data_IF_908716140600
#
_entry.id   IF_908716140600
#
_cell.length_a   1.000
_cell.length_b   1.000
_cell.length_c   1.000
_cell.angle_alpha   90.00
_cell.angle_beta   90.00
_cell.angle_gamma   90.00
#
_symmetry.space_group_name_H-M   'P 1'
#
loop_
_entity.id
_entity.type
_entity.pdbx_description
1 polymer ?
#
# COMPACT_ATOMS: atom_id res chain seq x y z
N UNK A 1 20.87 4.26 7.33
CA UNK A 1 20.71 3.61 8.68
C UNK A 1 22.01 2.57 8.90
N UNK A 2 23.05 3.21 10.19
CA UNK A 2 24.00 2.40 10.20
C UNK A 2 23.57 0.92 11.01
N UNK A 3 23.75 0.26 10.06
CA UNK A 3 23.19 -1.78 10.28
C UNK A 3 24.35 -2.32 11.20
N UNK A 4 25.49 -1.22 11.76
CA UNK A 4 26.92 -1.60 12.74
C UNK A 4 26.00 -1.17 14.11
N UNK A 5 25.44 -0.34 14.18
CA UNK A 5 24.68 0.15 15.70
C UNK A 5 23.55 -0.20 15.59
N UNK A 6 22.31 -0.64 15.04
CA UNK A 6 21.07 -0.81 14.97
C UNK A 6 20.82 -2.22 14.21
N UNK A 7 20.08 -3.05 14.96
CA UNK A 7 18.98 -4.19 14.84
C UNK A 7 18.24 -3.47 13.99
N UNK A 8 18.23 -3.48 12.34
CA UNK A 8 17.17 -2.84 11.44
C UNK A 8 16.09 -4.30 11.22
N UNK A 9 15.03 -4.08 11.53
CA UNK A 9 13.49 -4.85 11.34
C UNK A 9 12.55 -4.16 9.82
N UNK A 10 12.16 -4.66 9.32
CA UNK A 10 11.11 -4.49 7.80
C UNK A 10 10.50 -5.50 8.22
N UNK A 11 8.87 -5.62 8.88
CA UNK A 11 8.30 -6.59 8.91
C UNK A 11 7.18 -6.54 7.49
N UNK A 12 6.86 -7.60 7.06
CA UNK A 12 5.58 -7.75 5.51
C UNK A 12 4.37 -7.33 6.97
N UNK A 13 3.50 -6.76 5.68
CA UNK A 13 2.47 -6.27 6.35
C UNK A 13 1.16 -7.45 5.90
N UNK A 14 0.52 -7.87 6.99
CA UNK A 14 -1.11 -8.65 7.00
C UNK A 14 -1.80 -8.29 6.09
N UNK A 15 -2.19 -9.17 4.87
CA UNK A 15 -2.85 -8.50 3.47
C UNK A 15 -2.17 -8.59 1.79
N UNK A 16 -0.72 -8.11 2.53
CA UNK A 16 0.39 -8.06 1.39
C UNK A 16 0.73 -8.93 0.62
N UNK A 17 1.09 -8.95 -0.69
CA UNK A 17 1.55 -10.39 -1.67
C UNK A 17 2.71 -10.77 -0.92
N UNK A 18 3.67 -10.77 -0.20
CA UNK A 18 5.26 -10.46 -0.14
C UNK A 18 5.51 -11.90 1.27
N UNK A 19 4.76 -12.71 1.31
CA UNK A 19 4.24 -13.50 2.29
C UNK A 19 3.75 -13.87 3.38
N UNK A 20 3.22 -12.97 3.77
CA UNK A 20 2.19 -12.68 5.08
C UNK A 20 0.92 -13.17 4.64
N UNK A 21 0.08 -13.82 5.74
CA UNK A 21 -1.23 -14.16 5.61
C UNK A 21 -2.17 -13.06 4.77
N UNK A 22 -2.40 -13.42 3.74
CA UNK A 22 -3.44 -12.35 2.86
C UNK A 22 -4.31 -13.21 2.08
N UNK A 23 -4.96 -12.68 1.34
CA UNK A 23 -6.18 -13.38 0.62
C UNK A 23 -6.15 -14.50 -0.28
N UNK A 24 -4.90 -14.55 -0.67
CA UNK A 24 -4.58 -16.02 -1.16
C UNK A 24 -4.25 -17.04 -0.70
N UNK A 25 -3.87 -17.06 1.01
CA UNK A 25 -3.59 -17.89 2.19
C UNK A 25 -4.97 -19.28 2.29
N UNK A 26 -4.67 -19.86 2.30
CA UNK A 26 -5.32 -20.82 3.11
C UNK A 26 -5.98 -20.58 4.47
N UNK A 27 -7.28 -20.98 4.28
CA UNK A 27 -8.09 -20.46 5.88
C UNK A 27 -8.28 -21.66 6.25
N UNK A 28 -7.35 -21.64 7.66
CA UNK A 28 -7.24 -23.25 8.47
C UNK A 28 -8.54 -23.89 8.27
N UNK A 29 -9.79 -23.23 8.73
CA UNK A 29 -10.86 -23.85 8.92
C UNK A 29 -11.79 -24.37 7.61
N UNK A 30 -11.88 -23.76 6.79
CA UNK A 30 -12.44 -24.69 5.44
C UNK A 30 -11.23 -25.08 4.53
N UNK A 31 -9.79 -25.15 4.89
CA UNK A 31 -9.14 -25.74 3.85
C UNK A 31 -9.03 -24.61 2.78
N UNK A 32 -9.49 -23.77 2.81
CA UNK A 32 -9.64 -22.90 1.32
C UNK A 32 -8.94 -21.66 1.43
N UNK A 33 -8.90 -21.07 -0.17
CA UNK A 33 -8.55 -19.57 0.13
C UNK A 33 -9.10 -18.88 0.58
N UNK A 34 -8.91 -17.87 1.31
CA UNK A 34 -9.71 -16.88 1.97
C UNK A 34 -10.62 -15.86 0.99
N UNK A 35 -9.59 -15.57 -0.14
CA UNK A 35 -10.23 -14.70 -1.39
C UNK A 35 -11.26 -13.69 -1.05
N UNK A 36 -11.97 -13.24 -1.24
CA UNK A 36 -13.19 -12.18 -1.11
C UNK A 36 -13.98 -12.28 0.47
N UNK A 37 -13.08 -13.48 1.15
CA UNK A 37 -13.50 -13.77 2.59
C UNK A 37 -12.59 -13.50 3.64
N UNK A 38 -11.52 -13.23 3.39
CA UNK A 38 -10.16 -12.21 3.85
C UNK A 38 -10.45 -10.98 4.70
N UNK A 39 -10.36 -10.86 6.13
CA UNK A 39 -11.33 -9.89 7.14
C UNK A 39 -10.63 -8.25 5.99
N UNK A 40 -11.46 -7.56 6.44
CA UNK A 40 -11.27 -5.97 6.38
C UNK A 40 -9.96 -5.89 7.74
N UNK A 41 -8.64 -5.35 7.25
CA UNK A 41 -7.35 -5.08 8.68
C UNK A 41 -8.06 -3.55 8.67
N UNK A 42 -7.70 -3.41 9.64
CA UNK A 42 -7.23 -1.69 9.47
C UNK A 42 -5.46 -1.88 9.96
N UNK A 43 -5.06 -0.56 10.36
CA UNK A 43 -3.78 0.02 10.58
C UNK A 43 -3.50 -0.60 11.60
N UNK A 44 -4.58 -0.62 12.94
CA UNK A 44 -4.00 -1.35 13.93
C UNK A 44 -4.04 -2.92 14.31
N UNK A 45 -4.34 -3.36 12.88
CA UNK A 45 -4.60 -4.56 13.21
C UNK A 45 -2.91 -5.27 12.63
N UNK A 46 -2.68 -3.96 11.56
CA UNK A 46 -1.16 -4.69 11.30
C UNK A 46 -0.29 -4.54 12.35
N UNK A 47 -0.22 -3.21 13.08
CA UNK A 47 0.84 -3.19 14.15
C UNK A 47 0.55 -3.62 14.76
N UNK A 48 -0.49 -4.34 15.35
CA UNK A 48 -0.77 -5.08 16.82
C UNK A 48 -0.52 -6.72 16.39
N UNK A 49 -0.27 -7.07 14.95
CA UNK A 49 0.03 -8.46 14.60
C UNK A 49 1.57 -8.04 14.79
N UNK A 50 2.37 -7.10 14.45
CA UNK A 50 3.87 -6.50 14.30
C UNK A 50 4.03 -6.73 15.56
N UNK A 51 3.43 -6.15 16.68
CA UNK A 51 4.32 -6.23 18.18
C UNK A 51 4.00 -7.02 18.95
N UNK A 52 3.11 -8.74 18.24
CA UNK A 52 3.49 -9.73 18.74
C UNK A 52 4.41 -10.45 17.96
N UNK A 53 4.72 -10.29 16.75
CA UNK A 53 6.05 -10.75 16.25
C UNK A 53 7.16 -10.05 17.08
N UNK A 54 7.49 -8.90 17.13
CA UNK A 54 8.35 -8.57 18.55
C UNK A 54 8.99 -8.99 19.61
N UNK A 55 7.32 -9.26 20.05
CA UNK A 55 7.52 -9.81 21.47
C UNK A 55 7.98 -11.36 21.33
N UNK A 56 7.42 -12.33 19.76
CA UNK A 56 8.54 -13.42 19.86
C UNK A 56 9.55 -13.31 19.79
N UNK A 57 10.31 -12.39 19.15
CA UNK A 57 11.26 -12.14 19.02
C UNK A 57 12.23 -11.39 19.79
N UNK A 58 11.94 -10.95 21.05
CA UNK A 58 11.98 -11.08 22.67
C UNK A 58 12.66 -9.08 22.55
N UNK A 59 11.73 -8.31 21.56
CA UNK A 59 12.08 -6.84 20.89
C UNK A 59 10.99 -6.30 22.12
N UNK A 60 11.69 -5.31 23.14
CA UNK A 60 10.75 -4.91 23.99
C UNK A 60 10.45 -3.67 23.89
N UNK A 61 11.30 -2.85 23.31
CA UNK A 61 11.64 -1.32 22.79
C UNK A 61 12.56 -1.07 21.59
N UNK A 62 11.93 -0.51 20.36
CA UNK A 62 12.59 0.16 19.27
C UNK A 62 13.79 1.28 19.43
N UNK A 63 14.68 1.92 19.28
CA UNK A 63 15.49 3.39 19.27
C UNK A 63 13.75 4.11 18.19
N UNK A 64 13.67 3.68 17.10
CA UNK A 64 13.25 4.17 16.18
C UNK A 64 12.21 3.33 15.35
N UNK A 65 10.53 3.71 15.53
CA UNK A 65 9.59 3.63 14.41
C UNK A 65 10.00 4.43 13.18
N UNK A 66 10.02 3.87 11.88
CA UNK A 66 9.90 4.70 10.54
C UNK A 66 9.21 4.18 9.71
N UNK A 67 8.14 4.82 8.90
CA UNK A 67 7.60 4.48 7.79
C UNK A 67 6.61 5.78 6.91
N UNK A 68 6.75 5.49 5.28
CA UNK A 68 6.38 6.04 4.20
C UNK A 68 5.12 5.41 4.14
N UNK A 69 4.29 6.59 3.37
CA UNK A 69 2.97 6.69 3.20
C UNK A 69 1.66 5.56 4.16
N UNK A 70 1.65 4.51 3.74
CA UNK A 70 0.93 3.65 5.01
C UNK A 70 2.13 2.84 5.82
N UNK A 71 3.17 2.76 5.42
CA UNK A 71 4.21 2.82 6.58
C UNK A 71 4.18 3.94 7.77
N UNK A 72 3.93 5.18 7.63
CA UNK A 72 3.57 6.39 8.15
C UNK A 72 2.52 6.25 8.99
N UNK A 73 1.55 5.71 8.41
CA UNK A 73 -0.03 5.57 9.45
C UNK A 73 0.40 4.17 10.36
N UNK A 74 1.41 3.28 9.85
CA UNK A 74 1.33 2.33 11.68
C UNK A 74 2.77 2.85 12.21
N UNK A 75 3.51 3.92 11.49
CA UNK A 75 4.18 5.03 12.63
C UNK A 75 3.59 5.37 13.74
N UNK A 76 2.26 6.06 13.04
CA UNK A 76 1.19 6.92 13.83
C UNK A 76 0.50 6.25 14.92
N UNK A 77 0.12 4.95 14.60
CA UNK A 77 -0.20 3.98 15.22
C UNK A 77 0.51 3.47 16.25
N UNK A 78 1.94 2.79 16.11
CA UNK A 78 2.52 3.04 17.28
C UNK A 78 3.19 3.89 18.29
N UNK A 79 2.57 5.21 17.88
CA UNK A 79 3.01 6.03 18.75
C UNK A 79 1.54 5.93 19.65
N UNK A 80 0.31 6.32 18.90
CA UNK A 80 -0.69 6.41 19.87
C UNK A 80 -1.00 5.07 20.86
N UNK A 81 -0.80 3.75 20.28
CA UNK A 81 -1.28 2.42 20.86
C UNK A 81 -0.50 2.11 21.80
N UNK A 82 1.03 2.28 21.05
CA UNK A 82 1.71 1.41 22.20
C UNK A 82 3.32 2.60 22.95
N UNK A 83 2.42 3.62 23.82
CA UNK A 83 3.32 5.14 23.39
C UNK A 83 4.78 4.97 24.12
N UNK A 84 5.05 3.76 24.95
CA UNK A 84 6.77 3.54 25.44
C UNK A 84 7.32 2.48 24.40
N UNK A 85 6.97 2.19 23.34
CA UNK A 85 7.80 1.20 22.97
C UNK A 85 8.67 1.55 21.94
N UNK A 86 8.82 2.68 21.31
CA UNK A 86 9.83 3.73 20.83
C UNK A 86 10.18 5.12 21.05
N UNK A 87 11.59 5.27 21.16
CA UNK A 87 12.21 6.66 21.55
C UNK A 87 11.33 7.75 20.43
N UNK A 88 11.76 6.92 19.17
CA UNK A 88 11.44 8.13 18.10
C UNK A 88 10.61 7.57 17.06
N UNK A 89 9.75 8.28 16.65
CA UNK A 89 8.25 8.23 15.59
C UNK A 89 8.67 9.27 14.16
N UNK A 90 9.22 8.46 13.04
CA UNK A 90 9.36 9.20 12.07
C UNK A 90 8.42 8.48 10.90
N UNK A 91 7.26 9.32 10.86
CA UNK A 91 6.30 9.59 9.62
C UNK A 91 6.73 10.33 8.30
N UNK A 92 6.81 9.75 7.44
CA UNK A 92 7.18 10.24 5.69
C UNK A 92 6.19 10.10 5.13
N UNK A 93 5.71 11.05 4.46
CA UNK A 93 4.60 11.24 3.54
C UNK A 93 3.40 10.54 3.80
N UNK A 94 3.01 10.92 4.48
CA UNK A 94 1.67 10.42 5.63
C UNK A 94 0.25 10.93 5.46
N UNK A 95 -0.42 10.68 6.63
CA UNK A 95 -1.26 11.22 7.31
C UNK A 95 -2.03 10.79 8.40
N UNK A 96 -2.71 11.41 9.02
CA UNK A 96 -3.02 10.93 10.49
C UNK A 96 -5.06 10.60 10.25
N UNK A 97 -5.08 10.88 8.86
CA UNK A 97 -6.61 10.21 8.36
C UNK A 97 -6.68 10.45 6.72
N UNK A 98 -7.34 9.60 6.08
CA UNK A 98 -7.07 9.22 4.93
C UNK A 98 -8.21 10.28 3.93
N UNK A 99 -8.04 11.64 3.65
CA UNK A 99 -8.65 12.55 2.63
C UNK A 99 -9.19 11.71 1.47
N UNK A 100 -10.24 12.37 1.24
CA UNK A 100 -11.45 12.03 -0.04
C UNK A 100 -10.81 12.11 -1.14
N UNK A 101 -9.54 12.85 -1.58
CA UNK A 101 -8.57 13.22 -2.41
C UNK A 101 -8.04 11.91 -2.80
N UNK A 102 -7.33 11.30 -1.81
CA UNK A 102 -6.57 9.83 -1.61
C UNK A 102 -7.96 8.80 -2.15
N UNK A 103 -9.12 9.06 -1.24
CA UNK A 103 -9.80 7.89 -1.80
C UNK A 103 -10.49 7.84 -2.94
N UNK A 104 -10.96 9.02 -3.36
CA UNK A 104 -10.90 8.88 -4.81
C UNK A 104 -10.00 8.31 -5.71
N UNK A 105 -8.83 8.62 -5.90
CA UNK A 105 -7.89 8.08 -6.45
C UNK A 105 -7.86 6.51 -6.39
N UNK A 106 -7.63 6.53 -5.17
CA UNK A 106 -7.74 4.67 -4.86
C UNK A 106 -9.43 3.95 -5.62
N UNK A 107 -10.24 4.83 -5.26
CA UNK A 107 -11.48 4.15 -6.46
C UNK A 107 -11.25 3.85 -7.46
N UNK A 108 -10.54 4.33 -8.65
CA UNK A 108 -10.11 4.55 -9.78
C UNK A 108 -10.06 3.10 -10.13
N UNK A 109 -8.52 2.54 -9.24
CA UNK A 109 -7.57 1.62 -9.23
C UNK A 109 -9.01 0.29 -8.92
N UNK A 110 -9.42 0.55 -7.69
CA UNK A 110 -10.65 -0.59 -6.65
C UNK A 110 -11.96 -0.79 -8.29
N UNK A 111 -12.43 -0.34 -9.18
CA UNK A 111 -13.08 -0.11 -10.04
C UNK A 111 -12.94 -0.59 -11.30
N UNK A 112 -11.23 -0.33 -11.85
CA UNK A 112 -10.41 -0.94 -13.22
C UNK A 112 -10.39 -2.57 -12.69
N UNK A 113 -9.81 -2.85 -11.26
CA UNK A 113 -9.85 -4.05 -11.27
C UNK A 113 -10.98 -4.81 -10.69
N UNK A 114 -12.01 -4.78 -10.64
CA UNK A 114 -13.77 -4.91 -10.28
C UNK A 114 -14.41 -5.21 -11.44
N UNK A 115 -14.19 -4.07 -12.16
CA UNK A 115 -14.67 -4.24 -14.02
C UNK A 115 -13.51 -5.08 -15.03
N UNK A 116 -12.61 -5.74 -14.39
CA UNK A 116 -11.50 -6.71 -15.11
C UNK A 116 -12.45 -8.29 -15.26
N UNK A 117 -12.26 -8.60 -16.52
CA UNK A 117 -12.79 -9.39 -16.92
C UNK A 117 -12.49 -10.82 -16.12
N UNK A 118 -11.11 -10.76 -15.88
CA UNK A 118 -9.89 -11.69 -15.68
C UNK A 118 -10.19 -12.41 -14.06
N UNK A 119 -10.32 -10.17 -13.12
CA UNK A 119 -10.47 -10.60 -11.82
C UNK A 119 -11.84 -11.46 -11.16
N UNK A 120 -12.83 -11.54 -12.33
CA UNK A 120 -13.73 -12.72 -11.98
C UNK A 120 -14.46 -13.22 -10.71
N UNK A 121 -15.16 -11.41 -10.09
CA UNK A 121 -15.09 -11.62 -8.30
C UNK A 121 -14.51 -12.06 -7.62
N UNK A 122 -12.98 -12.27 -8.23
CA UNK A 122 -12.21 -12.76 -7.06
C UNK A 122 -11.73 -14.20 -7.11
N UNK A 123 -12.05 -14.41 -8.41
CA UNK A 123 -11.86 -16.14 -8.57
C UNK A 123 -10.96 -16.34 -9.61
N UNK A 124 -10.49 -15.51 -9.97
CA UNK A 124 -8.90 -15.97 -11.07
C UNK A 124 -8.20 -16.67 -10.54
N UNK A 125 -7.53 -17.22 -11.20
CA UNK A 125 -6.15 -18.41 -11.36
C UNK A 125 -5.02 -17.64 -11.20
N UNK A 126 -4.16 -17.38 -9.77
CA UNK A 126 -3.11 -16.73 -9.55
C UNK A 126 -2.13 -17.42 -10.78
N UNK A 127 -1.42 -18.83 -11.18
CA UNK A 127 -1.06 -19.41 -12.05
C UNK A 127 -1.38 -19.60 -13.37
N UNK A 128 -2.92 -18.37 -14.02
CA UNK A 128 -2.94 -18.21 -15.22
C UNK A 128 -1.97 -17.47 -15.29
N UNK A 129 -1.08 -17.35 -17.20
CA UNK A 129 -0.54 -15.83 -17.37
C UNK A 129 -1.43 -15.20 -17.72
N UNK A 130 -2.67 -15.18 -18.06
CA UNK A 130 -3.90 -14.26 -17.98
C UNK A 130 -3.78 -13.46 -16.73
N UNK A 131 -3.92 -14.47 -16.05
CA UNK A 131 -4.18 -13.37 -14.38
C UNK A 131 -3.07 -12.47 -14.51
N UNK A 132 -1.64 -12.87 -15.37
CA UNK A 132 -0.35 -12.00 -14.57
C UNK A 132 -0.48 -10.72 -15.80
N UNK A 133 -1.57 -10.45 -16.56
CA UNK A 133 -1.68 -9.49 -17.37
C UNK A 133 -3.29 -8.78 -16.87
N UNK A 134 -3.27 -8.40 -15.92
CA UNK A 134 -4.72 -7.87 -15.23
C UNK A 134 -4.45 -6.39 -15.44
N UNK A 135 -5.09 -6.16 -16.23
CA UNK A 135 -5.22 -4.61 -17.19
C UNK A 135 -5.82 -3.60 -15.86
N UNK A 136 -7.00 -4.18 -15.11
CA UNK A 136 -7.37 -3.83 -13.96
C UNK A 136 -6.19 -3.14 -13.60
N UNK A 137 -5.51 -4.11 -12.92
CA UNK A 137 -4.24 -3.97 -11.72
C UNK A 137 -3.45 -3.10 -12.18
N UNK A 138 -2.98 -3.14 -13.08
CA UNK A 138 -2.19 -2.55 -14.24
C UNK A 138 -2.71 -1.00 -14.23
N UNK A 139 -3.83 -0.36 -14.52
CA UNK A 139 -4.84 0.61 -14.52
C UNK A 139 -4.44 1.81 -13.15
N UNK A 140 -4.82 0.32 -12.05
CA UNK A 140 -4.86 1.15 -10.76
C UNK A 140 -3.16 1.13 -10.42
N UNK A 141 -2.44 0.86 -10.72
CA UNK A 141 -0.93 1.07 -10.54
C UNK A 141 -0.77 2.24 -11.30
N UNK A 142 -1.32 3.07 -12.57
CA UNK A 142 -1.01 3.88 -13.43
C UNK A 142 -2.00 4.78 -12.33
N UNK A 143 -3.01 5.16 -12.49
CA UNK A 143 -3.64 5.90 -11.45
C UNK A 143 -2.52 6.39 -10.08
N UNK A 144 -2.11 5.72 -9.58
CA UNK A 144 -1.47 5.31 -8.10
C UNK A 144 0.15 6.41 -8.68
N UNK A 145 0.95 5.74 -9.46
CA UNK A 145 1.92 6.42 -10.09
C UNK A 145 2.20 7.95 -10.09
N UNK A 146 0.84 8.52 -10.58
CA UNK A 146 0.39 9.93 -10.68
C UNK A 146 0.52 10.59 -9.48
N UNK A 147 0.20 9.77 -8.43
CA UNK A 147 0.06 10.46 -7.38
C UNK A 147 1.30 10.58 -6.32
N UNK A 148 2.17 9.60 -6.91
CA UNK A 148 3.78 9.59 -6.12
C UNK A 148 4.75 10.82 -6.51
N UNK A 149 4.54 11.08 -7.87
CA UNK A 149 5.47 13.11 -8.08
C UNK A 149 4.67 13.88 -8.42
N UNK A 150 5.25 15.01 -7.96
CA UNK A 150 4.58 16.43 -8.21
C UNK A 150 4.39 16.83 -9.75
N UNK A 151 3.09 17.39 -10.35
CA UNK A 151 2.90 18.20 -12.01
C UNK A 151 4.59 18.19 -12.23
N UNK A 152 5.12 19.74 -11.13
CA UNK A 152 6.67 19.68 -11.31
C UNK A 152 7.31 18.78 -11.90
N UNK A 153 7.60 17.85 -10.81
CA UNK A 153 8.62 16.74 -11.05
C UNK A 153 8.45 16.04 -12.84
N UNK A 154 7.09 15.96 -13.02
CA UNK A 154 6.48 14.92 -14.47
C UNK A 154 7.34 15.70 -15.57
N UNK A 155 6.66 17.23 -15.46
CA UNK A 155 7.40 18.15 -16.61
C UNK A 155 8.98 17.91 -16.52
N UNK A 156 9.52 18.33 -15.81
CA UNK A 156 10.62 18.53 -15.83
C UNK A 156 11.40 17.15 -15.90
N UNK A 157 11.48 15.66 -15.65
CA UNK A 157 11.44 14.65 -16.26
C UNK A 157 11.11 14.24 -17.85
N UNK A 158 10.10 14.15 -18.20
CA UNK A 158 9.55 14.20 -19.09
C UNK A 158 9.54 15.20 -20.32
N UNK A 159 9.70 16.04 -20.22
CA UNK A 159 9.04 17.39 -20.87
C UNK A 159 7.75 16.83 -21.66
N UNK A 160 8.11 17.35 -23.25
CA UNK A 160 6.92 16.71 -24.01
C UNK A 160 7.59 15.73 -24.86
N UNK A 161 8.71 15.05 -24.52
CA UNK A 161 9.12 14.19 -25.29
C UNK A 161 8.53 13.14 -25.96
N UNK A 162 8.73 12.53 -27.17
CA UNK A 162 7.99 11.54 -27.83
C UNK A 162 8.68 10.70 -27.52
N UNK A 163 8.12 9.23 -27.53
CA UNK A 163 8.83 7.65 -27.82
C UNK A 163 9.85 7.29 -28.62
N UNK A 164 9.08 7.84 -29.82
CA UNK A 164 9.39 7.67 -31.48
C UNK A 164 9.08 8.75 -32.32
N UNK A 165 10.17 8.81 -33.21
CA UNK A 165 10.29 10.20 -34.42
C UNK A 165 9.67 10.99 -35.15
N UNK A 166 8.70 9.47 -35.44
CA UNK A 166 7.73 9.57 -36.58
C UNK A 166 6.03 9.03 -36.06
N UNK A 167 6.18 8.95 -34.54
CA UNK A 167 4.70 8.50 -34.33
C UNK A 167 3.59 9.91 -33.62
N UNK A 168 4.11 10.96 -34.09
CA UNK A 168 3.40 11.88 -33.15
C UNK A 168 2.05 12.21 -33.80
N UNK A 169 1.82 11.81 -34.95
CA UNK A 169 0.19 11.73 -35.79
C UNK A 169 -0.15 10.55 -35.61
N UNK A 170 0.20 9.05 -35.25
CA UNK A 170 -0.48 8.14 -34.82
C UNK A 170 -1.50 7.78 -33.57
N UNK A 171 -2.57 7.35 -33.84
CA UNK A 171 -3.73 7.20 -32.51
C UNK A 171 -2.67 6.61 -31.38
N UNK A 172 -1.71 5.58 -31.84
CA UNK A 172 -1.28 5.02 -30.45
C UNK A 172 0.23 5.55 -30.05
N UNK A 173 0.19 6.47 -31.19
CA UNK A 173 1.92 6.90 -30.47
C UNK A 173 1.79 7.31 -29.39
N UNK A 174 3.22 7.24 -28.71
CA UNK A 174 3.32 7.35 -27.37
C UNK A 174 4.32 8.66 -26.80
N UNK A 175 4.24 9.81 -25.82
CA UNK A 175 5.11 9.99 -25.05
C UNK A 175 6.04 9.22 -24.07
N UNK A 176 7.06 9.66 -23.88
CA UNK A 176 8.12 9.21 -22.64
C UNK A 176 7.24 9.56 -21.48
N UNK A 177 6.28 10.09 -20.83
CA UNK A 177 5.90 9.63 -19.64
C UNK A 177 4.61 8.86 -19.34
N UNK A 178 4.24 8.42 -21.31
CA UNK A 178 2.94 7.16 -20.99
C UNK A 178 3.97 6.22 -21.10
N UNK A 179 4.49 5.65 -21.51
CA UNK A 179 5.68 4.60 -22.00
C UNK A 179 6.00 4.12 -20.24
N UNK A 180 6.65 5.01 -19.91
CA UNK A 180 6.99 5.38 -18.58
C UNK A 180 5.87 4.58 -17.32
N UNK A 181 4.64 4.83 -17.52
CA UNK A 181 3.62 4.71 -16.53
C UNK A 181 3.38 2.87 -17.25
N UNK A 182 3.01 3.40 -18.59
CA UNK A 182 2.86 1.95 -19.28
C UNK A 182 3.74 0.32 -18.61
N UNK A 183 5.22 0.63 -18.70
CA UNK A 183 6.55 -0.09 -18.10
C UNK A 183 6.17 -0.41 -16.69
N UNK A 184 5.78 0.68 -15.98
CA UNK A 184 5.70 0.36 -14.50
C UNK A 184 4.20 -0.36 -14.30
N UNK A 185 3.34 0.35 -15.12
CA UNK A 185 1.68 -0.64 -14.70
C UNK A 185 1.81 -1.75 -14.97
N UNK A 186 2.35 -2.09 -15.74
CA UNK A 186 2.26 -3.99 -16.74
C UNK A 186 3.51 -4.56 -15.66
N UNK A 187 4.22 -3.95 -15.30
CA UNK A 187 5.01 -4.96 -14.60
C UNK A 187 4.46 -5.31 -13.21
N UNK A 188 3.86 -4.64 -12.51
CA UNK A 188 3.38 -5.00 -11.04
C UNK A 188 2.14 -6.27 -11.19
N UNK A 189 1.63 -6.40 -12.06
CA UNK A 189 0.43 -7.77 -11.60
C UNK A 189 1.45 -8.95 -11.62
N UNK A 190 2.37 -8.50 -11.83
CA UNK A 190 3.79 -10.01 -11.42
C UNK A 190 4.36 -10.04 -10.02
N UNK A 191 4.42 -9.07 -9.65
CA UNK A 191 4.81 -9.07 -7.80
C UNK A 191 3.65 -9.03 -7.41
N UNK A 192 1.98 -8.82 -7.79
CA UNK A 192 1.39 -7.70 -6.06
C UNK A 192 -0.03 -8.98 -6.96
N UNK A 193 -0.95 -8.90 -5.78
CA UNK A 193 -1.98 -9.10 -6.04
C UNK A 193 -2.88 -8.71 -6.00
N UNK A 194 -4.00 -9.12 -6.86
CA UNK A 194 -5.36 -7.67 -7.01
C UNK A 194 -5.99 -7.61 -5.78
N UNK A 195 -6.42 -9.12 -5.22
CA UNK A 195 -6.93 -8.90 -4.11
C UNK A 195 -6.30 -8.50 -2.90
N UNK A 196 -5.27 -8.63 -2.55
CA UNK A 196 -3.94 -7.73 -1.81
C UNK A 196 -4.14 -6.35 -1.89
N UNK A 197 -4.33 -5.97 -3.13
CA UNK A 197 -4.14 -4.54 -3.65
C UNK A 197 -5.32 -3.80 -3.21
N UNK A 198 -6.90 -4.41 -3.36
CA UNK A 198 -8.11 -4.22 -2.83
C UNK A 198 -8.17 -3.67 -1.47
N UNK A 199 -8.07 -5.08 -0.45
CA UNK A 199 -7.56 -5.08 0.69
C UNK A 199 -6.80 -4.33 1.51
N UNK A 200 -5.59 -3.94 0.67
CA UNK A 200 -4.57 -2.60 1.37
C UNK A 200 -5.15 -1.40 1.00
N UNK A 201 -5.85 -1.26 -0.37
CA UNK A 201 -6.51 0.24 -0.35
C UNK A 201 -7.62 0.29 0.90
N UNK A 202 -8.54 -0.96 0.76
CA UNK A 202 -9.36 -0.25 2.04
C UNK A 202 -9.16 -0.45 3.22
N UNK A 203 -8.12 -0.69 3.56
CA UNK A 203 -7.26 -0.58 5.22
C UNK A 203 -6.56 0.37 5.16
N UNK A 204 -5.95 1.30 3.81
CA UNK A 204 -5.63 3.12 4.26
C UNK A 204 -7.10 4.04 3.77
N UNK A 205 -8.13 3.52 2.98
CA UNK A 205 -9.13 4.22 3.09
C UNK A 205 -10.10 4.40 4.11
N UNK A 206 -9.53 3.16 5.16
CA UNK A 206 -10.82 3.60 6.32
C UNK A 206 -9.81 4.08 8.09
N UNK A 207 -8.11 4.45 6.94
CA UNK A 207 -7.01 5.22 8.45
C UNK A 207 -8.07 6.35 8.84
N UNK A 208 -7.91 6.23 9.93
CA UNK A 208 -8.26 7.92 11.07
C UNK A 208 -7.89 7.81 12.53
N UNK A 209 -6.82 8.44 12.58
CA UNK A 209 -5.81 7.99 13.63
C UNK A 209 -6.68 8.87 15.20
N UNK A 210 -7.84 9.66 14.91
CA UNK A 210 -8.66 10.71 15.71
C UNK A 210 -10.25 9.41 15.65
N UNK A 211 -10.44 8.32 15.08
CA UNK A 211 -11.55 7.85 15.24
C UNK A 211 -11.71 7.40 16.53
N UNK A 212 -13.47 7.83 16.71
CA UNK A 212 -13.86 7.81 18.47
C UNK A 212 -13.46 8.69 18.98
N UNK A 213 -12.84 9.38 18.94
CA UNK A 213 -12.46 11.09 19.57
C UNK A 213 -12.97 11.89 19.17
N UNK A 214 -13.53 13.18 20.21
CA UNK A 214 -13.58 14.38 20.13
C UNK A 214 -12.65 15.09 18.82
N UNK A 215 -11.89 15.05 18.99
CA UNK A 215 -10.55 15.68 17.96
C UNK A 215 -9.35 14.90 17.80
N UNK A 216 -9.01 14.96 16.68
CA UNK A 216 -7.72 14.47 16.08
C UNK A 216 -6.49 14.38 17.62
N UNK A 217 -6.42 15.99 18.19
CA UNK A 217 -5.05 15.93 18.75
C UNK A 217 -5.97 15.11 19.69
N UNK A 218 -6.83 15.17 20.61
CA UNK A 218 -6.65 14.10 21.19
C UNK A 218 -6.09 12.71 20.80
N UNK A 219 -5.92 12.12 20.03
CA UNK A 219 -5.38 10.59 19.80
C UNK A 219 -3.76 10.77 20.32
N UNK A 220 -3.49 11.60 20.20
CA UNK A 220 -1.45 12.33 20.14
C UNK A 220 -0.98 12.71 22.34
N UNK A 221 -2.12 12.58 22.68
CA UNK A 221 -2.10 13.53 24.19
C UNK A 221 -0.86 12.12 25.10
N UNK A 222 -0.71 11.13 24.87
CA UNK A 222 -0.17 10.04 25.21
C UNK A 222 1.13 9.46 25.05
N UNK A 223 1.18 10.49 23.87
CA UNK A 223 2.33 10.01 22.71
C UNK A 223 3.87 10.55 23.50
N UNK A 224 4.79 9.38 23.90
CA UNK A 224 6.13 9.91 24.58
C UNK A 224 7.49 9.78 23.62
N UNK A 225 7.24 9.66 22.30
CA UNK A 225 7.78 9.34 21.43
C UNK A 225 8.39 10.61 20.86
N UNK A 226 9.82 11.03 20.22
CA UNK A 226 10.00 12.32 19.51
C UNK A 226 9.63 12.18 18.21
#
# INVERSE_FOLDING_TARGET
IDTTKYFVICSNNIGSSYGSTNPMSIDPSTKKEYRLKFPVLTISDIVNAQMKLYKRLKITKAKAVIGGSMGGMQALCYAIEHPTFADDVIALATTAYTRPWAIAFNKIGIEAIRHDPIFNNGNYKKDDPKALGLVGLSLGRMAGLICYLSPNLFNSKFGRDYSQTDGLYELFGEFEVEKYLKYNAYSFPKVFDPLSYLYICKTMNIFDAGRNKDKLEDSFEKVQAN
#
